data_IF_852974988689
#
_entry.id   IF_852974988689
#
_cell.length_a   1.000
_cell.length_b   1.000
_cell.length_c   1.000
_cell.angle_alpha   90.00
_cell.angle_beta   90.00
_cell.angle_gamma   90.00
#
_symmetry.space_group_name_H-M   'P 1'
#
loop_
_entity.id
_entity.type
_entity.pdbx_description
1 polymer ?
#
# COMPACT_ATOMS: atom_id res chain seq x y z
N UNK A 1 24.55 -27.67 -21.11
CA UNK A 1 24.75 -27.34 -20.34
C UNK A 1 23.90 -26.46 -20.46
N UNK A 2 22.42 -26.19 -19.28
CA UNK A 2 21.35 -25.51 -19.77
C UNK A 2 21.52 -23.66 -19.68
N UNK A 3 21.94 -23.04 -20.71
CA UNK A 3 21.46 -21.34 -20.83
C UNK A 3 20.22 -21.30 -21.09
N UNK A 4 19.47 -21.20 -19.72
CA UNK A 4 18.38 -20.00 -19.17
C UNK A 4 18.39 -19.73 -18.18
N UNK A 5 19.35 -18.87 -17.28
CA UNK A 5 19.48 -18.47 -16.01
C UNK A 5 17.82 -17.13 -16.10
N UNK A 6 17.06 -18.38 -16.67
CA UNK A 6 15.12 -18.12 -15.83
C UNK A 6 15.34 -17.95 -14.73
N UNK A 7 15.55 -16.62 -13.90
CA UNK A 7 15.26 -16.74 -12.34
C UNK A 7 13.68 -17.48 -12.02
N UNK A 8 13.09 -18.57 -11.84
CA UNK A 8 11.84 -19.25 -11.73
C UNK A 8 11.25 -18.32 -10.48
N UNK A 9 10.15 -17.94 -10.62
CA UNK A 9 9.93 -16.90 -9.19
C UNK A 9 9.46 -17.77 -8.53
N UNK A 10 9.69 -18.16 -6.98
CA UNK A 10 9.41 -19.07 -6.32
C UNK A 10 7.71 -19.50 -6.19
N UNK A 11 7.28 -20.45 -6.22
CA UNK A 11 5.95 -20.75 -5.82
C UNK A 11 4.86 -19.93 -5.25
N UNK A 12 5.22 -19.48 -4.03
CA UNK A 12 5.03 -18.47 -2.70
C UNK A 12 4.80 -17.24 -3.19
N UNK A 13 5.71 -16.30 -3.87
CA UNK A 13 5.39 -15.41 -5.10
C UNK A 13 4.18 -15.66 -5.88
N UNK A 14 4.40 -16.44 -6.18
CA UNK A 14 3.15 -16.48 -7.84
C UNK A 14 1.77 -16.28 -7.10
N UNK A 15 1.62 -17.12 -6.32
CA UNK A 15 0.01 -17.54 -5.47
C UNK A 15 0.05 -16.35 -4.98
N UNK A 16 1.16 -15.61 -4.02
CA UNK A 16 0.47 -14.37 -3.16
C UNK A 16 0.28 -13.18 -4.43
N UNK A 17 0.79 -13.04 -5.16
CA UNK A 17 0.61 -11.75 -6.39
C UNK A 17 -0.81 -12.20 -7.06
N UNK A 18 -0.88 -13.53 -7.45
CA UNK A 18 -2.39 -13.85 -7.56
C UNK A 18 -3.68 -13.53 -6.94
N UNK A 19 -3.61 -14.04 -5.58
CA UNK A 19 -4.56 -13.40 -4.59
C UNK A 19 -4.60 -12.10 -4.28
N UNK A 20 -2.95 -11.56 -4.37
CA UNK A 20 -3.29 -9.94 -3.85
C UNK A 20 -3.58 -8.85 -5.00
N UNK A 21 -3.21 -9.31 -6.00
CA UNK A 21 -3.91 -8.59 -6.79
C UNK A 21 -5.45 -8.12 -7.27
N UNK A 22 -6.52 -8.74 -6.94
CA UNK A 22 -7.76 -8.76 -6.82
C UNK A 22 -8.22 -8.47 -6.10
N UNK A 23 -7.33 -8.95 -4.50
CA UNK A 23 -7.95 -8.43 -3.25
C UNK A 23 -7.35 -6.46 -3.33
N UNK A 24 -6.16 -6.61 -3.28
CA UNK A 24 -5.82 -4.99 -3.47
C UNK A 24 -6.47 -3.98 -4.24
N UNK A 25 -7.30 -4.48 -5.89
CA UNK A 25 -8.14 -3.95 -6.35
C UNK A 25 -9.12 -3.58 -5.51
N UNK A 26 -9.64 -4.54 -5.06
CA UNK A 26 -11.08 -4.55 -4.21
C UNK A 26 -11.28 -3.09 -3.44
N UNK A 27 -10.26 -3.26 -2.29
CA UNK A 27 -9.61 -2.52 -1.20
C UNK A 27 -9.23 -1.17 -1.98
N UNK A 28 -9.05 -1.08 -2.66
CA UNK A 28 -8.41 0.43 -3.67
C UNK A 28 -10.11 0.81 -4.20
N UNK A 29 -10.98 -0.23 -4.11
CA UNK A 29 -12.21 0.22 -4.88
C UNK A 29 -13.22 1.06 -3.87
N UNK A 30 -13.16 -0.01 -3.06
CA UNK A 30 -13.67 0.26 -1.92
C UNK A 30 -13.65 1.85 -1.00
N UNK A 31 -11.95 1.97 -1.18
CA UNK A 31 -11.65 3.47 -1.05
C UNK A 31 -12.29 4.56 -1.93
N UNK A 32 -11.92 4.13 -3.16
CA UNK A 32 -12.59 5.50 -3.86
C UNK A 32 -14.34 4.93 -3.60
N UNK A 33 -14.93 4.24 -3.69
CA UNK A 33 -16.62 4.32 -3.53
C UNK A 33 -16.90 4.83 -2.03
N UNK A 34 -16.30 4.98 -0.84
CA UNK A 34 -15.96 5.04 0.34
C UNK A 34 -15.72 6.83 0.43
N UNK A 35 -14.59 7.55 -0.31
CA UNK A 35 -14.91 8.89 -0.87
C UNK A 35 -15.95 9.34 -1.63
N UNK A 36 -16.22 8.45 -2.56
CA UNK A 36 -17.85 9.14 -3.09
C UNK A 36 -19.14 8.60 -2.22
N UNK A 37 -18.76 8.41 -1.28
CA UNK A 37 -19.92 8.25 0.15
C UNK A 37 -20.93 6.95 -0.16
N UNK A 38 -20.23 6.15 -1.42
CA UNK A 38 -21.30 4.45 -1.73
C UNK A 38 -21.35 3.70 -0.92
N UNK A 39 -20.56 3.79 0.09
CA UNK A 39 -20.10 2.79 1.17
C UNK A 39 -19.67 2.99 2.58
N UNK A 40 -20.10 2.23 3.21
CA UNK A 40 -19.69 2.96 5.15
C UNK A 40 -18.52 3.11 5.00
N UNK A 41 -17.55 3.57 5.31
CA UNK A 41 -16.34 3.39 5.56
C UNK A 41 -15.74 3.16 6.66
N UNK A 42 -16.29 3.03 8.02
CA UNK A 42 -16.20 2.12 9.40
C UNK A 42 -15.83 0.64 8.47
N UNK A 43 -17.10 0.16 7.73
CA UNK A 43 -16.93 -1.27 7.00
C UNK A 43 -15.17 -1.48 6.56
N UNK A 44 -15.01 -0.51 5.53
CA UNK A 44 -13.84 -0.21 4.50
C UNK A 44 -12.93 -0.34 5.92
N UNK A 45 -12.84 0.10 6.82
CA UNK A 45 -11.48 0.46 7.57
C UNK A 45 -11.46 -1.34 8.55
N UNK A 46 -12.54 -2.00 9.05
CA UNK A 46 -12.60 -3.24 9.22
C UNK A 46 -11.86 -4.45 8.37
N UNK A 47 -12.71 -3.97 7.17
CA UNK A 47 -11.59 -4.88 5.65
C UNK A 47 -10.43 -4.55 5.92
N UNK A 48 -9.96 -3.69 5.72
CA UNK A 48 -8.85 -2.91 5.50
C UNK A 48 -7.70 -3.60 6.48
N UNK A 49 -8.33 -3.60 7.94
CA UNK A 49 -7.15 -3.69 9.31
C UNK A 49 -7.15 -5.90 8.93
N UNK A 50 -7.97 -5.95 8.50
CA UNK A 50 -8.45 -7.79 8.49
C UNK A 50 -7.36 -8.28 7.24
N UNK A 51 -7.06 -7.31 6.23
CA UNK A 51 -6.44 -7.96 5.20
C UNK A 51 -4.65 -7.65 5.81
N UNK A 52 -4.73 -6.00 6.13
CA UNK A 52 -3.20 -5.97 6.11
C UNK A 52 -2.63 -6.91 7.41
N UNK A 53 -3.32 -7.23 8.94
CA UNK A 53 -3.30 -8.49 9.64
C UNK A 53 -2.58 -10.20 8.66
N UNK A 54 -3.85 -10.20 7.73
CA UNK A 54 -3.42 -11.70 7.35
C UNK A 54 -2.50 -11.32 6.11
N UNK A 55 -2.17 -10.73 5.45
CA UNK A 55 -1.09 -10.28 4.70
C UNK A 55 0.38 -9.98 5.59
N UNK A 56 0.33 -9.45 6.59
CA UNK A 56 1.36 -9.33 6.83
C UNK A 56 1.81 -10.68 7.71
N UNK A 57 0.57 -11.86 8.44
CA UNK A 57 0.50 -12.86 8.91
C UNK A 57 1.73 -14.13 7.48
N UNK A 58 0.76 -13.68 6.15
CA UNK A 58 1.46 -14.63 5.08
C UNK A 58 3.02 -14.27 4.46
N UNK A 59 3.21 -13.06 4.91
CA UNK A 59 4.70 -12.48 4.46
C UNK A 59 5.76 -12.91 5.26
N UNK A 60 5.18 -13.13 6.74
CA UNK A 60 5.96 -13.53 8.30
C UNK A 60 6.30 -15.08 7.61
N UNK A 61 5.42 -16.09 7.18
CA UNK A 61 5.28 -17.19 6.60
C UNK A 61 6.09 -17.64 5.96
N UNK A 62 6.20 -16.89 4.81
CA UNK A 62 6.59 -16.86 3.39
C UNK A 62 7.28 -15.69 3.14
N UNK A 63 8.29 -15.42 3.75
CA UNK A 63 9.13 -14.12 3.40
C UNK A 63 9.25 -14.01 2.08
N UNK A 64 9.43 -15.09 0.87
CA UNK A 64 10.14 -15.22 -0.40
C UNK A 64 8.70 -15.15 -1.43
N UNK A 65 7.32 -15.16 -0.83
CA UNK A 65 6.52 -14.45 -1.30
C UNK A 65 6.53 -13.05 -1.79
N UNK A 66 7.75 -11.88 -1.34
CA UNK A 66 8.11 -10.72 -1.71
C UNK A 66 9.26 -11.15 -2.26
N UNK A 67 9.53 -10.46 -3.54
CA UNK A 67 10.44 -10.74 -4.11
C UNK A 67 11.90 -9.60 -3.72
N UNK A 68 11.67 -8.88 -2.91
CA UNK A 68 12.63 -8.01 -2.16
C UNK A 68 12.03 -7.36 -1.25
N UNK A 69 12.72 -6.50 -0.23
CA UNK A 69 12.44 -5.92 1.26
C UNK A 69 11.28 -6.85 2.11
N UNK A 70 11.33 -7.60 1.88
CA UNK A 70 10.14 -8.31 3.23
C UNK A 70 9.44 -7.75 4.40
N UNK A 71 11.07 -7.63 4.72
CA UNK A 71 10.87 -6.70 6.16
C UNK A 71 10.77 -5.26 6.17
N UNK A 72 10.98 -4.87 4.70
CA UNK A 72 10.43 -3.10 4.71
C UNK A 72 8.87 -3.52 4.64
N UNK A 73 8.49 -4.52 3.53
CA UNK A 73 6.89 -4.56 3.58
C UNK A 73 6.06 -4.93 5.13
N UNK A 74 6.41 -5.58 5.69
CA UNK A 74 6.42 -5.78 7.11
C UNK A 74 6.03 -4.67 7.95
N UNK A 75 7.20 -3.79 8.01
CA UNK A 75 7.38 -2.39 8.90
C UNK A 75 6.35 -1.60 8.35
N UNK A 76 5.73 -1.47 6.64
CA UNK A 76 5.16 -0.73 6.61
C UNK A 76 3.56 -1.12 7.10
N UNK A 77 2.92 -2.63 6.91
CA UNK A 77 1.96 -2.85 7.34
C UNK A 77 1.84 -2.59 8.99
N UNK A 78 2.86 -2.53 9.57
CA UNK A 78 2.61 -2.37 10.82
C UNK A 78 2.41 -0.97 11.35
N UNK A 79 2.72 0.60 10.21
CA UNK A 79 2.30 1.68 10.41
C UNK A 79 1.49 1.81 10.17
N UNK A 80 0.82 1.37 9.27
CA UNK A 80 -0.34 1.16 8.35
C UNK A 80 -1.77 1.35 9.33
N UNK A 81 -1.59 -0.23 9.96
CA UNK A 81 -2.07 -1.14 10.91
C UNK A 81 -1.90 0.03 12.23
N UNK A 82 -0.89 0.86 12.66
CA UNK A 82 -1.15 2.10 13.75
C UNK A 82 -2.01 2.81 13.17
N UNK A 83 -1.87 3.61 12.10
CA UNK A 83 -2.72 4.32 11.89
C UNK A 83 -4.54 4.05 11.55
N UNK A 84 -4.64 2.64 11.30
CA UNK A 84 -6.02 2.15 11.03
C UNK A 84 -6.24 2.27 12.47
N UNK A 85 -6.11 1.49 13.82
CA UNK A 85 -6.25 1.59 15.05
C UNK A 85 -7.18 3.01 15.77
N UNK A 86 -6.64 4.10 14.55
CA UNK A 86 -7.27 5.29 14.81
C UNK A 86 -8.91 5.67 14.78
N UNK A 87 -9.33 5.55 12.92
CA UNK A 87 -10.66 5.13 12.60
C UNK A 87 -11.40 4.03 13.61
N UNK A 88 -10.28 2.95 13.70
CA UNK A 88 -11.16 1.74 14.48
C UNK A 88 -11.56 2.16 16.10
N UNK A 89 -10.84 3.36 16.24
CA UNK A 89 -11.56 3.84 17.87
C UNK A 89 -12.22 5.14 17.89
N UNK A 90 -12.02 5.82 16.73
CA UNK A 90 -13.06 6.88 16.20
C UNK A 90 -13.84 6.87 15.05
N UNK A 91 -14.37 5.97 14.95
CA UNK A 91 -15.19 5.99 13.81
C UNK A 91 -16.38 7.18 13.05
N UNK A 92 -15.77 8.10 13.65
CA UNK A 92 -15.87 9.51 12.81
C UNK A 92 -15.20 9.71 12.18
N UNK A 93 -13.59 9.38 11.90
CA UNK A 93 -12.72 9.33 11.56
C UNK A 93 -12.91 8.49 10.53
N UNK A 94 -13.22 7.42 10.12
CA UNK A 94 -13.41 6.26 9.33
C UNK A 94 -13.20 6.47 7.62
N UNK A 95 -13.36 7.65 7.57
CA UNK A 95 -13.38 8.37 6.28
C UNK A 95 -11.69 8.38 5.86
N UNK A 96 -10.47 8.68 6.54
CA UNK A 96 -9.02 8.99 6.73
C UNK A 96 -8.66 7.68 6.09
N UNK A 97 -9.31 6.45 6.80
CA UNK A 97 -8.71 5.09 5.73
C UNK A 97 -8.85 4.80 4.20
N UNK A 98 -10.17 5.78 4.17
CA UNK A 98 -10.08 5.80 2.44
C UNK A 98 -8.98 6.92 2.01
N UNK A 99 -8.85 8.09 2.38
CA UNK A 99 -8.06 9.10 2.17
C UNK A 99 -6.84 8.35 1.75
N UNK A 100 -6.40 7.93 3.08
CA UNK A 100 -4.97 7.06 2.70
C UNK A 100 -4.76 5.89 2.07
N UNK A 101 -6.09 5.16 2.17
CA UNK A 101 -6.02 3.78 1.18
C UNK A 101 -5.76 3.97 0.28
N UNK A 102 -6.49 5.35 -0.98
CA UNK A 102 -6.60 5.33 -2.35
C UNK A 102 -5.16 5.19 -2.35
N UNK A 103 -4.16 5.18 -1.87
CA UNK A 103 -2.89 5.58 -2.29
C UNK A 103 -2.72 3.41 -3.09
N UNK A 104 -3.33 2.61 -2.78
CA UNK A 104 -3.40 1.25 -2.94
C UNK A 104 -3.65 1.32 -4.52
N UNK A 105 -4.62 2.43 -5.55
CA UNK A 105 -4.64 2.57 -6.66
C UNK A 105 -3.79 2.03 -7.35
N UNK A 106 -2.19 2.87 -7.28
CA UNK A 106 -0.88 2.94 -7.49
C UNK A 106 0.00 1.76 -7.23
N UNK A 107 -0.64 1.01 -6.19
CA UNK A 107 0.17 -0.14 -6.10
C UNK A 107 -0.78 -1.66 -6.65
N UNK A 108 -2.27 -1.21 -7.03
CA UNK A 108 -2.93 -2.21 -8.01
C UNK A 108 -2.38 -2.31 -9.23
N UNK A 109 -2.28 -1.10 -9.73
CA UNK A 109 -1.66 -0.72 -11.51
C UNK A 109 -0.09 -1.48 -11.14
N UNK A 110 0.57 -1.18 -10.20
CA UNK A 110 1.91 -1.76 -10.00
C UNK A 110 1.77 -3.14 -10.18
N UNK A 111 1.20 -4.01 -9.45
CA UNK A 111 1.18 -5.65 -9.92
C UNK A 111 0.40 -6.04 -11.38
N UNK A 112 -0.65 -5.26 -11.29
CA UNK A 112 -1.08 -5.73 -12.64
C UNK A 112 -0.48 -5.38 -13.48
N UNK A 113 0.31 -4.26 -13.99
CA UNK A 113 1.27 -4.33 -15.19
C UNK A 113 2.16 -5.31 -15.28
N UNK A 114 2.53 -5.87 -14.27
CA UNK A 114 3.35 -6.96 -14.48
C UNK A 114 3.09 -8.21 -14.44
N UNK A 115 1.65 -8.73 -14.23
CA UNK A 115 0.85 -9.57 -15.03
C UNK A 115 1.08 -9.57 -16.37
N UNK A 116 0.65 -8.48 -16.53
CA UNK A 116 0.03 -8.27 -18.41
C UNK A 116 1.57 -8.68 -19.27
N UNK A 117 0.92 -8.81 -20.86
CA UNK A 117 2.08 -9.26 -21.62
C UNK A 117 2.95 -7.81 -21.39
N UNK A 118 3.89 -7.44 -21.41
CA UNK A 118 5.11 -6.33 -21.95
C UNK A 118 4.27 -6.05 -23.07
N UNK A 119 3.87 -4.47 -23.48
CA UNK A 119 3.80 -3.80 -24.74
C UNK A 119 2.25 -4.41 -25.28
N UNK A 120 1.35 -5.26 -24.68
CA UNK A 120 0.05 -5.40 -24.90
C UNK A 120 -0.49 -3.73 -24.87
N UNK A 121 -1.63 -3.25 -25.30
CA UNK A 121 -2.63 -2.17 -24.77
C UNK A 121 -3.11 -2.56 -23.60
N UNK A 122 -3.19 -3.63 -23.11
CA UNK A 122 -3.93 -3.52 -21.61
C UNK A 122 -2.39 -3.29 -20.68
N UNK A 123 -1.47 -3.49 -20.95
CA UNK A 123 -0.02 -3.10 -20.52
C UNK A 123 0.03 -1.83 -20.36
N UNK A 124 0.23 -1.12 -21.68
CA UNK A 124 0.14 0.58 -21.76
C UNK A 124 -0.85 0.98 -20.64
N UNK A 125 -2.13 1.04 -20.58
CA UNK A 125 -3.32 1.29 -20.16
C UNK A 125 -2.81 1.18 -18.73
N UNK A 126 -2.34 0.14 -18.13
CA UNK A 126 -1.95 0.02 -17.04
C UNK A 126 -0.66 0.96 -16.23
N UNK A 127 -0.18 1.07 -17.34
CA UNK A 127 1.82 1.49 -16.71
C UNK A 127 1.17 3.47 -16.77
N UNK A 128 -0.36 3.65 -17.82
CA UNK A 128 -0.40 4.79 -17.87
C UNK A 128 -1.22 5.50 -16.49
N UNK A 129 -2.11 4.41 -15.96
CA UNK A 129 -2.45 4.61 -14.67
C UNK A 129 -2.16 4.44 -13.14
N UNK A 130 -0.59 3.52 -13.71
CA UNK A 130 0.36 3.88 -12.64
C UNK A 130 0.87 4.85 -12.12
N UNK A 131 1.31 5.17 -13.35
CA UNK A 131 2.22 6.93 -13.46
C UNK A 131 1.01 8.10 -12.96
N UNK A 132 -0.26 8.08 -13.64
CA UNK A 132 -0.96 8.96 -13.02
C UNK A 132 -1.13 8.87 -11.39
N UNK A 133 -1.86 8.05 -11.09
CA UNK A 133 -1.34 7.50 -9.58
C UNK A 133 -0.10 7.59 -8.57
N UNK A 134 0.84 8.47 -9.37
CA UNK A 134 2.22 8.94 -8.24
C UNK A 134 1.61 9.75 -7.82
N UNK A 135 0.68 10.84 -8.18
CA UNK A 135 0.43 11.83 -7.91
C UNK A 135 -0.16 11.72 -6.34
N UNK A 136 -0.85 10.73 -6.42
CA UNK A 136 -1.70 9.99 -4.96
C UNK A 136 -0.38 9.81 -3.79
N UNK A 137 1.03 9.35 -4.25
CA UNK A 137 1.92 8.97 -3.58
C UNK A 137 2.41 10.04 -3.23
N UNK A 138 2.92 10.83 -3.83
CA UNK A 138 3.92 12.17 -4.34
C UNK A 138 3.13 13.57 -3.29
N UNK A 139 1.73 13.64 -3.74
CA UNK A 139 0.91 14.93 -3.38
C UNK A 139 0.11 15.03 -2.51
N UNK A 140 -0.76 13.79 -2.30
CA UNK A 140 -1.75 13.71 -1.15
C UNK A 140 -1.24 12.56 -0.12
N UNK A 141 -0.39 11.95 -0.42
CA UNK A 141 0.11 11.41 1.06
C UNK A 141 0.82 12.20 1.88
N UNK A 142 1.72 13.02 1.33
CA UNK A 142 2.14 14.35 2.27
C UNK A 142 1.37 15.28 2.71
N UNK A 143 -0.08 15.64 2.43
CA UNK A 143 -0.83 16.66 2.61
C UNK A 143 -1.55 16.23 3.36
N UNK A 144 -1.75 14.65 3.82
CA UNK A 144 -1.97 13.79 4.71
C UNK A 144 -1.12 13.95 5.93
N UNK A 145 -0.36 14.30 5.85
CA UNK A 145 0.38 14.89 7.37
C UNK A 145 0.12 15.78 7.47
N UNK A 146 -0.42 16.90 7.00
CA UNK A 146 -0.86 18.08 7.14
C UNK A 146 -2.66 18.04 8.13
N UNK A 147 -3.17 17.01 7.43
CA UNK A 147 -4.81 16.94 7.81
C UNK A 147 -4.60 16.15 8.89
N UNK A 148 -3.75 15.02 9.07
CA UNK A 148 -3.73 14.39 10.68
C UNK A 148 -3.34 15.47 11.59
N UNK A 149 -2.47 16.12 11.35
CA UNK A 149 -2.19 16.54 12.07
C UNK A 149 -3.53 17.78 12.73
N UNK A 150 -3.89 18.70 12.13
CA UNK A 150 -4.67 19.84 12.27
C UNK A 150 -6.09 18.44 13.02
N UNK A 151 -6.64 17.19 12.09
CA UNK A 151 -7.56 16.29 13.09
C UNK A 151 -7.27 16.21 14.38
N UNK A 152 -6.00 15.66 14.53
CA UNK A 152 -5.82 14.74 15.75
C UNK A 152 -5.28 16.04 16.84
N UNK A 153 -4.59 17.29 16.37
CA UNK A 153 -4.31 18.02 17.52
C UNK A 153 -5.02 19.55 17.35
N UNK A 154 -5.02 20.34 16.62
CA UNK A 154 -5.55 21.63 16.52
C UNK A 154 -7.32 21.25 16.82
N UNK A 155 -8.36 20.51 16.31
CA UNK A 155 -9.50 20.98 16.21
C UNK A 155 -10.11 19.65 17.22
N UNK A 156 -9.61 18.41 17.44
CA UNK A 156 -10.55 17.26 18.91
C UNK A 156 -9.57 17.46 19.87
N UNK A 157 -8.35 17.70 20.00
CA UNK A 157 -7.74 17.60 21.11
C UNK A 157 -7.39 16.42 21.60
N UNK A 158 -7.31 14.96 20.44
CA UNK A 158 -6.65 13.97 21.09
C UNK A 158 -5.88 13.39 22.02
N UNK A 159 -5.48 12.27 22.65
CA UNK A 159 -4.18 12.19 23.39
C UNK A 159 -3.31 12.01 22.59
N UNK A 160 -2.22 12.60 24.01
CA UNK A 160 -1.13 12.63 23.20
C UNK A 160 -0.45 11.61 22.17
N UNK A 161 -0.56 10.46 22.96
CA UNK A 161 -0.35 8.99 22.42
C UNK A 161 -1.33 8.60 21.14
N UNK A 162 -2.13 8.84 21.07
CA UNK A 162 -2.95 9.34 19.73
C UNK A 162 -2.16 9.52 18.47
N UNK A 163 -2.12 11.14 18.91
CA UNK A 163 -1.11 12.26 18.04
C UNK A 163 -0.35 11.51 17.41
N UNK A 164 0.68 10.85 18.21
CA UNK A 164 2.47 10.45 18.10
C UNK A 164 1.77 9.49 17.24
N UNK A 165 1.11 8.54 17.95
CA UNK A 165 0.91 7.50 16.80
C UNK A 165 0.60 7.24 15.61
N UNK A 166 -0.29 8.16 14.94
CA UNK A 166 -0.83 8.61 13.86
C UNK A 166 0.49 9.63 13.04
N UNK A 167 0.81 10.48 13.49
CA UNK A 167 2.14 11.47 12.90
C UNK A 167 3.02 10.94 12.91
N UNK A 168 3.88 9.70 13.78
CA UNK A 168 4.46 9.14 13.46
C UNK A 168 4.31 8.23 12.23
N UNK A 169 3.10 7.58 12.59
CA UNK A 169 2.88 6.72 11.37
C UNK A 169 2.80 7.72 9.58
N UNK A 170 1.83 8.09 9.85
CA UNK A 170 1.91 8.79 8.05
C UNK A 170 2.94 9.24 7.76
N UNK A 171 3.77 9.98 8.78
CA UNK A 171 5.62 10.11 8.43
C UNK A 171 6.48 9.24 7.75
N UNK A 172 6.24 8.24 8.68
CA UNK A 172 7.74 7.11 8.20
C UNK A 172 6.40 6.13 7.00
N UNK A 173 5.05 6.30 6.91
CA UNK A 173 4.45 5.85 5.61
C UNK A 173 4.83 6.68 4.59
N UNK A 174 4.67 8.19 4.64
CA UNK A 174 5.45 8.57 3.52
C UNK A 174 6.88 8.89 2.85
N UNK A 175 7.62 8.54 4.27
CA UNK A 175 9.01 8.44 4.01
C UNK A 175 9.57 7.22 3.14
N UNK A 176 8.96 6.09 3.60
CA UNK A 176 8.74 4.66 3.02
C UNK A 176 8.72 4.91 1.67
N UNK A 177 7.48 5.69 1.09
CA UNK A 177 7.59 5.98 -0.16
C UNK A 177 8.12 6.67 -1.21
N UNK A 178 8.99 7.50 -0.58
CA UNK A 178 10.10 8.30 -0.92
C UNK A 178 11.18 7.47 -0.85
N UNK A 179 11.74 6.39 -0.18
CA UNK A 179 12.72 5.40 -0.11
C UNK A 179 12.92 4.12 -1.04
N UNK A 180 11.72 3.73 -1.59
CA UNK A 180 11.04 2.82 -2.36
C UNK A 180 11.84 3.61 -4.01
N UNK A 181 11.86 4.72 -4.28
CA UNK A 181 12.46 5.32 -5.57
C UNK A 181 14.02 5.46 -5.25
N UNK A 182 14.41 5.78 -4.14
CA UNK A 182 15.55 6.25 -4.22
C UNK A 182 16.67 4.71 -3.87
N UNK A 183 15.82 4.06 -3.61
CA UNK A 183 16.93 2.30 -3.63
C UNK A 183 17.18 2.26 -4.81
N UNK A 184 18.21 2.06 -5.03
CA UNK A 184 19.27 1.62 -6.45
C UNK A 184 18.67 0.16 -6.82
N UNK A 185 17.60 0.11 -7.68
CA UNK A 185 17.36 -1.47 -8.33
C UNK A 185 18.03 -1.84 -8.16
N UNK A 186 19.02 -2.64 -7.80
CA UNK A 186 20.21 -3.63 -8.16
C UNK A 186 19.74 -3.96 -9.72
N UNK A 187 21.07 -3.47 -10.79
CA UNK A 187 21.37 -3.78 -11.79
C UNK A 187 21.65 -5.23 -11.36
N UNK A 188 20.95 -6.27 -12.20
CA UNK A 188 21.84 -7.72 -12.59
C UNK A 188 22.76 -7.05 -13.11
N UNK A 189 24.43 -6.79 -12.98
CA UNK A 189 25.64 -6.88 -13.63
C UNK A 189 25.30 -8.45 -14.32
N UNK A 190 25.35 -8.58 -15.68
CA UNK A 190 25.60 -9.86 -16.59
C UNK A 190 26.87 -9.36 -16.14
N UNK A 191 27.84 -10.19 -15.69
CA UNK A 191 29.04 -10.20 -15.62
C UNK A 191 29.34 -11.31 -16.74
N UNK A 192 30.15 -11.03 -17.99
CA UNK A 192 30.69 -11.78 -18.81
C UNK A 192 31.25 -13.02 -18.78
#
# INVERSE_FOLDING_TARGET
MNKSGVLVRPWSYKVHDYINVPIVGILASLCVAGLLDLVNTYVVTKIFVIYIILDTIWILIFPDSIPSMASFIVLHHVLTFCILLHPLRYPEHSIETCRDGIVELNTFFLILRRQLRRGSFANILCNSCYNLTLGIRYVWQPYLIYHFFIITNIREGYPFSEFFCVMVSQIALCTFNVCLILLPKKSKTISD
#
